data_IF_522146878565
#
_entry.id   IF_522146878565
#
_cell.length_a   1.000
_cell.length_b   1.000
_cell.length_c   1.000
_cell.angle_alpha   90.00
_cell.angle_beta   90.00
_cell.angle_gamma   90.00
#
_symmetry.space_group_name_H-M   'P 1'
#
loop_
_entity.id
_entity.type
_entity.pdbx_description
1 polymer ?
#
# COMPACT_ATOMS: atom_id res chain seq x y z
N UNK A 1 -18.51 -30.63 45.53
CA UNK A 1 -18.22 -29.20 46.43
C UNK A 1 -17.79 -28.56 45.35
N UNK A 2 -18.28 -27.71 44.46
CA UNK A 2 -17.99 -26.52 43.24
C UNK A 2 -16.45 -26.02 42.99
N UNK A 3 -16.21 -26.47 41.71
CA UNK A 3 -15.42 -25.60 40.56
C UNK A 3 -15.43 -23.78 41.55
N UNK A 4 -13.90 -23.60 40.78
CA UNK A 4 -13.89 -22.38 40.25
C UNK A 4 -13.19 -22.07 38.93
N UNK A 5 -14.11 -21.78 37.97
CA UNK A 5 -13.39 -21.79 36.56
C UNK A 5 -12.47 -20.46 36.74
N UNK A 6 -11.34 -20.89 35.88
CA UNK A 6 -9.97 -20.28 35.58
C UNK A 6 -10.60 -19.35 34.31
N UNK A 7 -10.97 -18.76 34.51
CA UNK A 7 -10.91 -17.62 33.07
C UNK A 7 -9.89 -16.81 32.74
N UNK A 8 -9.64 -17.17 31.44
CA UNK A 8 -8.61 -16.44 31.03
C UNK A 8 -9.07 -14.86 30.62
N UNK A 9 -8.52 -13.98 31.53
CA UNK A 9 -8.49 -12.77 31.76
C UNK A 9 -7.38 -11.97 30.72
N UNK A 10 -7.79 -11.61 29.56
CA UNK A 10 -7.75 -10.44 28.89
C UNK A 10 -7.23 -9.56 29.59
N UNK A 11 -6.62 -8.38 29.74
CA UNK A 11 -6.11 -7.21 30.32
C UNK A 11 -6.87 -6.66 29.54
N UNK A 12 -8.14 -6.32 29.20
CA UNK A 12 -8.35 -4.82 28.78
C UNK A 12 -8.20 -3.66 29.76
N UNK A 13 -7.14 -2.59 28.89
CA UNK A 13 -7.15 -2.13 30.36
C UNK A 13 -8.45 -1.00 29.86
N UNK A 14 -9.05 -1.33 31.14
CA UNK A 14 -10.75 -0.64 31.50
C UNK A 14 -9.80 0.17 32.65
N UNK A 15 -10.17 1.90 31.68
CA UNK A 15 -10.37 3.39 32.49
C UNK A 15 -10.55 2.86 34.17
N UNK A 16 -9.21 3.58 34.92
CA UNK A 16 -9.43 3.89 36.10
C UNK A 16 -8.43 4.86 36.28
N UNK A 17 -9.18 5.84 36.18
CA UNK A 17 -8.38 7.32 36.42
C UNK A 17 -8.26 7.20 37.74
N UNK A 18 -7.08 7.30 38.46
CA UNK A 18 -6.96 7.15 39.87
C UNK A 18 -5.62 7.95 40.01
N UNK A 19 -5.09 9.31 39.90
CA UNK A 19 -4.60 10.11 39.76
C UNK A 19 -3.37 10.14 41.24
N UNK A 20 -2.39 9.10 41.12
CA UNK A 20 -1.16 9.56 41.69
C UNK A 20 -0.31 10.00 41.37
N UNK A 21 0.50 10.75 42.01
CA UNK A 21 1.57 11.69 41.20
C UNK A 21 2.87 10.92 41.84
N UNK A 22 3.47 10.65 41.04
CA UNK A 22 4.98 9.86 41.05
C UNK A 22 5.45 10.97 40.32
N UNK A 23 6.43 11.83 41.18
CA UNK A 23 8.04 12.62 40.35
C UNK A 23 8.54 11.36 39.49
N UNK A 24 9.14 11.79 38.16
CA UNK A 24 10.25 11.22 37.60
C UNK A 24 11.49 11.93 38.03
N UNK A 25 12.63 11.39 38.46
CA UNK A 25 14.04 12.16 37.98
C UNK A 25 14.52 11.17 37.33
N UNK A 26 15.46 11.56 36.73
CA UNK A 26 16.54 11.05 35.90
C UNK A 26 15.60 10.93 34.37
N UNK A 27 16.16 11.45 33.31
CA UNK A 27 16.79 11.62 32.17
C UNK A 27 17.27 10.56 31.39
N UNK A 28 16.09 10.69 30.18
CA UNK A 28 16.50 9.74 28.98
C UNK A 28 15.77 11.34 27.62
N UNK A 29 16.45 12.35 27.23
CA UNK A 29 16.01 13.12 25.92
C UNK A 29 15.76 12.12 25.19
N UNK A 30 14.18 11.73 24.81
CA UNK A 30 13.84 11.46 23.76
C UNK A 30 13.62 12.80 22.67
N UNK A 31 13.86 13.32 22.04
CA UNK A 31 13.97 14.61 21.18
C UNK A 31 12.33 14.18 20.27
N UNK A 32 10.79 14.58 20.81
CA UNK A 32 9.94 15.07 20.41
C UNK A 32 10.44 15.60 19.23
N UNK A 33 10.28 15.35 18.29
CA UNK A 33 9.72 15.42 17.09
C UNK A 33 8.03 16.44 17.00
N UNK A 34 8.28 17.34 17.14
CA UNK A 34 7.35 18.79 17.45
C UNK A 34 6.50 18.61 15.98
N UNK A 35 5.14 18.51 16.12
CA UNK A 35 4.03 18.28 15.37
C UNK A 35 3.82 19.00 14.69
N UNK A 36 4.38 19.14 13.20
CA UNK A 36 4.21 19.99 12.31
C UNK A 36 2.87 20.64 12.12
N UNK A 37 2.65 21.64 12.61
CA UNK A 37 0.84 22.33 12.10
C UNK A 37 0.99 22.31 10.41
N UNK A 38 -0.52 22.14 9.77
CA UNK A 38 -0.77 22.22 8.41
C UNK A 38 -1.31 23.84 8.13
N UNK A 39 -1.10 24.26 7.32
CA UNK A 39 -1.30 25.44 6.66
C UNK A 39 -1.93 25.47 6.03
N UNK A 40 -3.36 26.23 5.72
CA UNK A 40 -4.12 27.12 4.94
C UNK A 40 -4.35 28.00 4.35
N UNK A 41 -4.12 28.60 3.26
CA UNK A 41 -4.41 29.46 2.30
C UNK A 41 -6.07 29.48 2.39
N UNK A 42 -6.08 30.73 2.49
CA UNK A 42 -8.04 31.40 2.39
C UNK A 42 -7.72 32.35 1.26
N UNK A 43 -8.49 32.61 0.23
CA UNK A 43 -8.55 33.84 -0.37
C UNK A 43 -9.63 34.79 0.07
N UNK A 44 -8.82 35.33 0.00
CA UNK A 44 -9.47 36.90 1.01
C UNK A 44 -10.32 37.81 -0.67
N UNK A 45 -10.06 38.13 -1.34
CA UNK A 45 -10.40 39.02 -1.89
C UNK A 45 -9.29 38.60 -3.35
N UNK A 46 -10.61 38.95 -4.84
CA UNK A 46 -9.80 39.26 -6.64
C UNK A 46 -9.37 40.85 -6.61
N UNK A 47 -8.45 41.31 -7.02
CA UNK A 47 -8.57 42.58 -7.78
C UNK A 47 -8.20 42.25 -9.41
N UNK A 48 -8.79 43.11 -10.26
CA UNK A 48 -8.39 43.05 -11.75
C UNK A 48 -7.11 44.34 -12.15
N UNK A 49 -7.03 44.88 -11.27
CA UNK A 49 -5.85 45.56 -11.16
C UNK A 49 -5.03 45.56 -10.24
N UNK A 50 -3.53 45.12 -10.90
CA UNK A 50 -2.25 45.03 -10.03
C UNK A 50 -1.86 46.09 -9.33
N UNK A 51 -2.10 47.49 -9.40
CA UNK A 51 -1.68 48.67 -8.87
C UNK A 51 -2.79 48.59 -7.36
N UNK A 52 -4.27 48.21 -7.59
CA UNK A 52 -4.74 48.10 -6.49
C UNK A 52 -4.38 47.25 -5.38
N UNK A 53 -3.91 46.34 -5.28
CA UNK A 53 -3.35 45.18 -4.57
C UNK A 53 -1.83 45.89 -3.72
N UNK A 54 -1.27 46.46 -4.75
CA UNK A 54 -0.24 47.50 -4.06
C UNK A 54 -0.67 48.20 -3.15
N UNK A 55 -1.29 48.75 -3.53
CA UNK A 55 -1.65 49.99 -2.76
C UNK A 55 -2.57 49.56 -1.60
N UNK A 56 -3.03 48.47 -2.22
CA UNK A 56 -3.97 47.94 -0.52
C UNK A 56 -2.53 47.60 0.80
N UNK A 57 -1.91 46.94 0.31
CA UNK A 57 -0.91 46.53 1.06
C UNK A 57 -0.03 47.55 1.37
N UNK A 58 0.12 48.45 1.27
CA UNK A 58 1.25 49.46 1.17
C UNK A 58 0.12 50.27 2.49
N UNK A 59 -1.00 50.60 1.84
CA UNK A 59 -1.63 51.51 3.10
C UNK A 59 -2.09 50.73 4.22
N UNK A 60 -1.86 49.51 4.00
CA UNK A 60 -1.89 48.93 5.24
C UNK A 60 -0.85 48.87 6.44
N UNK A 61 0.16 49.25 5.48
CA UNK A 61 1.77 49.89 6.62
C UNK A 61 2.15 48.44 7.33
N UNK A 62 1.15 47.53 7.59
CA UNK A 62 2.13 45.97 8.74
C UNK A 62 2.02 45.08 7.76
N UNK A 63 2.71 44.99 6.42
CA UNK A 63 3.02 43.94 5.57
C UNK A 63 4.30 43.87 5.60
N UNK A 64 5.51 43.02 5.20
CA UNK A 64 6.69 43.02 4.87
C UNK A 64 7.01 41.82 3.48
N UNK A 65 7.39 41.68 2.38
CA UNK A 65 7.72 41.22 1.53
C UNK A 65 8.63 40.02 2.22
N UNK A 66 8.39 38.70 2.12
CA UNK A 66 9.73 37.48 2.31
C UNK A 66 10.02 37.06 1.25
N UNK A 67 9.39 36.39 0.29
CA UNK A 67 9.96 35.71 -0.84
C UNK A 67 8.69 35.60 -2.23
N UNK A 68 9.07 34.83 -3.18
CA UNK A 68 8.54 35.21 -4.08
C UNK A 68 8.53 33.50 -4.89
N UNK A 69 7.50 32.93 -5.65
CA UNK A 69 7.70 31.61 -6.20
C UNK A 69 7.07 31.44 -7.49
N UNK A 70 7.36 30.93 -8.46
CA UNK A 70 6.53 30.89 -9.87
C UNK A 70 6.01 29.49 -9.88
N UNK A 71 4.66 29.47 -10.17
CA UNK A 71 4.19 28.06 -10.37
C UNK A 71 3.01 28.10 -11.55
N UNK A 72 2.77 27.09 -11.89
CA UNK A 72 1.63 26.75 -12.96
C UNK A 72 0.91 27.66 -13.34
N UNK A 73 0.15 28.12 -12.08
CA UNK A 73 -1.16 28.99 -11.87
C UNK A 73 -0.70 30.40 -11.74
N UNK A 74 0.63 30.94 -11.80
CA UNK A 74 1.13 32.23 -12.14
C UNK A 74 2.09 32.07 -10.84
N UNK A 75 2.41 33.87 -10.76
CA UNK A 75 4.21 34.17 -9.75
C UNK A 75 2.67 34.69 -8.12
N UNK A 76 3.28 33.84 -7.10
CA UNK A 76 3.03 33.56 -5.66
C UNK A 76 4.03 34.84 -5.12
N UNK A 77 3.70 36.18 -4.79
CA UNK A 77 4.57 36.83 -3.42
C UNK A 77 3.99 36.94 -2.04
N UNK A 78 5.10 36.40 -1.34
CA UNK A 78 4.56 36.51 0.08
C UNK A 78 4.57 37.31 0.75
N UNK A 79 3.85 37.38 1.85
CA UNK A 79 4.39 38.42 3.17
C UNK A 79 3.93 38.33 4.08
N UNK A 80 4.76 38.54 5.63
CA UNK A 80 4.97 38.59 6.64
C UNK A 80 3.98 39.93 7.67
N UNK A 81 3.23 39.57 8.82
CA UNK A 81 3.34 40.60 9.55
C UNK A 81 4.57 41.05 10.54
N UNK A 82 4.88 42.91 9.89
CA UNK A 82 5.82 43.49 10.93
C UNK A 82 5.55 44.09 12.29
N UNK A 83 4.41 43.79 12.30
CA UNK A 83 4.16 44.22 13.89
C UNK A 83 4.42 43.16 15.11
N UNK A 84 6.16 43.03 15.31
CA UNK A 84 6.94 42.48 16.46
C UNK A 84 7.27 43.67 16.89
N UNK A 85 7.44 43.44 18.28
CA UNK A 85 8.14 43.96 19.53
C UNK A 85 9.40 43.43 19.53
N UNK A 86 10.14 44.52 19.47
CA UNK A 86 11.67 44.12 19.24
C UNK A 86 12.25 42.83 19.81
N UNK A 87 11.38 42.14 21.20
CA UNK A 87 11.80 40.85 21.79
C UNK A 87 10.83 39.74 21.79
N UNK A 88 10.26 39.98 21.23
CA UNK A 88 8.70 38.65 21.37
C UNK A 88 8.44 37.86 19.97
N UNK A 89 7.81 36.44 20.48
CA UNK A 89 7.50 35.74 19.41
C UNK A 89 7.01 36.65 18.02
N UNK A 90 7.23 35.97 16.85
CA UNK A 90 6.70 36.73 15.41
C UNK A 90 5.43 36.17 15.31
N UNK A 91 4.77 37.53 14.94
CA UNK A 91 2.96 37.70 14.68
C UNK A 91 3.06 36.38 13.47
N UNK A 92 1.84 35.49 13.86
CA UNK A 92 2.26 34.38 13.33
C UNK A 92 1.06 34.35 11.57
N UNK A 93 0.38 36.15 11.09
CA UNK A 93 0.11 36.17 10.24
C UNK A 93 0.83 36.70 8.83
N UNK A 94 0.10 35.56 8.24
CA UNK A 94 0.91 36.01 6.66
C UNK A 94 -0.12 36.30 5.46
N UNK A 95 0.28 36.39 4.59
CA UNK A 95 -0.44 36.89 3.51
C UNK A 95 0.79 36.08 2.24
N UNK A 96 -0.66 35.69 1.24
CA UNK A 96 0.03 35.82 -0.30
C UNK A 96 -0.77 35.97 -0.99
N UNK A 97 -0.34 36.83 -2.38
CA UNK A 97 -0.48 37.58 -3.81
C UNK A 97 -0.23 36.38 -4.53
N UNK A 98 -1.23 36.50 -5.33
CA UNK A 98 -1.22 35.59 -6.31
C UNK A 98 -1.62 36.33 -7.57
N UNK A 99 -0.58 36.36 -8.81
CA UNK A 99 -0.91 37.57 -10.02
C UNK A 99 -0.70 35.79 -11.07
N UNK A 100 -2.25 35.46 -11.28
CA UNK A 100 -2.62 34.65 -12.01
C UNK A 100 -2.15 34.26 -13.45
N UNK A 101 -1.59 33.41 -14.49
CA UNK A 101 -0.94 33.19 -15.71
C UNK A 101 -2.24 33.53 -16.66
N UNK A 102 -3.51 32.93 -16.38
CA UNK A 102 -4.30 32.51 -17.30
C UNK A 102 -5.44 33.62 -17.38
N UNK A 103 -5.45 34.81 -16.10
CA UNK A 103 -5.90 36.22 -16.29
C UNK A 103 -5.02 37.20 -15.13
N UNK A 104 -5.71 38.07 -16.41
CA UNK A 104 -5.05 39.89 -15.18
C UNK A 104 -5.37 39.74 -13.79
N UNK A 105 -5.94 38.78 -13.28
CA UNK A 105 -6.68 39.45 -11.90
C UNK A 105 -5.80 38.76 -11.30
N UNK A 106 -5.55 39.44 -9.65
CA UNK A 106 -4.88 39.37 -8.80
C UNK A 106 -5.93 38.75 -7.37
N UNK A 107 -4.91 37.71 -6.57
CA UNK A 107 -6.00 37.25 -5.66
C UNK A 107 -5.00 37.65 -4.19
N UNK A 108 -5.48 38.07 -3.12
CA UNK A 108 -4.97 37.76 -2.22
C UNK A 108 -5.53 36.74 -0.97
N UNK A 109 -4.76 35.82 -0.53
CA UNK A 109 -5.07 35.16 0.56
C UNK A 109 -3.83 35.45 1.43
N UNK A 110 -5.11 35.01 2.60
CA UNK A 110 -4.41 34.71 4.33
C UNK A 110 -3.98 33.95 4.69
N UNK A 111 -3.05 33.38 5.35
CA UNK A 111 -2.56 31.69 6.14
C UNK A 111 -3.78 31.79 7.68
N UNK A 112 -4.07 30.86 7.32
CA UNK A 112 -4.64 30.41 8.51
C UNK A 112 -3.73 29.08 9.24
N UNK A 113 -3.50 28.96 10.26
CA UNK A 113 -2.95 28.13 11.23
C UNK A 113 -4.16 27.09 11.70
N UNK A 114 -4.48 25.71 10.50
CA UNK A 114 -5.14 25.01 11.50
C UNK A 114 -5.08 24.45 12.20
N UNK A 115 -4.91 24.79 13.04
CA UNK A 115 -4.39 24.04 15.01
C UNK A 115 -5.63 22.60 14.77
N UNK A 116 -4.66 21.81 14.76
CA UNK A 116 -5.76 20.71 15.25
C UNK A 116 -6.09 20.69 16.44
N UNK A 117 -6.91 21.93 16.65
CA UNK A 117 -8.24 22.08 17.99
C UNK A 117 -8.93 20.50 17.77
N UNK A 118 -8.76 19.53 18.72
CA UNK A 118 -9.40 18.46 19.14
C UNK A 118 -10.81 18.14 18.55
N UNK A 119 -11.17 18.07 17.44
CA UNK A 119 -12.53 18.18 16.66
C UNK A 119 -13.86 17.79 17.53
N UNK A 120 -13.15 17.36 18.79
CA UNK A 120 -14.24 16.80 20.28
C UNK A 120 -14.54 18.08 20.45
N UNK A 121 -13.69 19.00 20.93
CA UNK A 121 -14.18 20.39 21.63
C UNK A 121 -15.03 21.58 20.93
N UNK A 122 -14.76 21.23 19.78
CA UNK A 122 -15.52 22.74 18.24
C UNK A 122 -16.62 21.61 18.38
N UNK A 123 -16.94 20.46 18.46
CA UNK A 123 -18.11 20.12 17.78
C UNK A 123 -19.20 19.98 19.35
N UNK A 124 -18.77 19.87 20.57
CA UNK A 124 -19.30 20.37 21.51
C UNK A 124 -19.29 21.57 21.64
N UNK A 125 -19.17 22.36 21.59
CA UNK A 125 -18.94 23.44 21.17
C UNK A 125 -20.75 23.99 20.69
N UNK A 126 -19.97 23.53 19.33
CA UNK A 126 -21.66 23.61 18.20
C UNK A 126 -22.61 22.96 18.62
N UNK A 127 -22.87 21.81 19.35
CA UNK A 127 -23.76 21.35 19.98
C UNK A 127 -24.51 22.17 20.95
N UNK A 128 -23.48 22.41 22.19
CA UNK A 128 -24.36 23.47 23.37
C UNK A 128 -24.61 24.88 22.47
N UNK A 129 -24.55 25.53 21.52
CA UNK A 129 -24.83 26.43 20.85
C UNK A 129 -26.45 26.05 20.08
N UNK A 130 -26.71 24.95 19.65
CA UNK A 130 -28.07 24.94 19.14
C UNK A 130 -28.81 24.30 20.60
N UNK A 131 -28.58 24.48 21.91
CA UNK A 131 -29.54 23.81 22.89
C UNK A 131 -29.80 22.34 22.81
N UNK A 132 -28.66 21.53 22.09
CA UNK A 132 -28.85 20.20 22.21
C UNK A 132 -28.12 19.47 23.56
N UNK A 133 -28.85 18.60 24.03
CA UNK A 133 -28.24 18.16 25.60
C UNK A 133 -26.71 17.10 24.99
N UNK A 134 -26.19 16.86 25.00
CA UNK A 134 -24.81 16.73 25.06
C UNK A 134 -24.68 15.45 25.86
N UNK A 135 -24.53 14.44 25.04
CA UNK A 135 -25.00 13.00 25.93
C UNK A 135 -23.82 12.89 26.55
N UNK A 136 -23.39 12.09 27.79
CA UNK A 136 -22.28 11.66 28.37
C UNK A 136 -21.67 10.98 27.76
N UNK A 137 -20.30 10.95 27.88
CA UNK A 137 -19.26 9.95 27.32
C UNK A 137 -19.65 8.60 27.41
N UNK A 138 -20.12 8.13 28.42
CA UNK A 138 -20.15 7.04 28.88
C UNK A 138 -21.76 6.37 28.56
N UNK A 139 -22.88 7.58 27.71
CA UNK A 139 -24.35 6.95 26.82
C UNK A 139 -23.44 6.83 25.59
N UNK A 140 -22.66 7.87 24.76
CA UNK A 140 -21.79 7.46 23.44
C UNK A 140 -21.35 6.22 23.76
N UNK A 141 -20.39 6.02 24.47
CA UNK A 141 -19.83 4.37 24.38
C UNK A 141 -21.01 3.34 24.85
N UNK A 142 -21.48 3.42 25.23
CA UNK A 142 -22.83 2.38 25.45
C UNK A 142 -23.20 2.38 24.73
N UNK A 143 -23.97 3.64 23.75
CA UNK A 143 -24.75 3.14 21.92
C UNK A 143 -23.82 3.02 20.98
N UNK A 144 -22.17 3.38 21.49
CA UNK A 144 -21.40 2.61 20.41
C UNK A 144 -21.07 1.13 20.42
N UNK A 145 -20.95 0.69 21.51
CA UNK A 145 -20.96 -0.90 21.86
C UNK A 145 -22.15 -1.17 21.70
N UNK A 146 -23.42 -1.03 21.61
CA UNK A 146 -24.72 -1.65 21.23
C UNK A 146 -24.73 -1.70 19.76
N UNK A 147 -24.80 -0.34 19.38
CA UNK A 147 -24.23 -0.35 17.43
C UNK A 147 -23.24 -1.05 16.75
N UNK A 148 -21.83 -1.58 17.29
CA UNK A 148 -20.80 -2.96 17.26
C UNK A 148 -21.72 -4.27 17.50
N UNK A 149 -22.28 -4.27 18.63
CA UNK A 149 -22.87 -5.81 18.97
C UNK A 149 -24.39 -5.55 17.67
N UNK A 150 -24.78 -4.44 17.40
CA UNK A 150 -26.03 -5.21 16.32
C UNK A 150 -25.64 -5.33 14.87
N UNK A 151 -24.41 -4.53 14.19
CA UNK A 151 -23.65 -4.51 12.87
C UNK A 151 -22.68 -5.88 13.07
N UNK A 152 -21.93 -5.60 14.21
CA UNK A 152 -20.82 -6.76 13.80
C UNK A 152 -20.99 -8.58 14.89
N UNK A 153 -21.74 -8.26 15.65
CA UNK A 153 -21.99 -9.32 16.23
C UNK A 153 -21.30 -9.38 17.99
N UNK A 154 -20.89 -10.50 18.52
CA UNK A 154 -20.43 -10.42 20.16
C UNK A 154 -19.23 -10.46 19.57
N UNK A 155 -18.03 -9.61 21.03
CA UNK A 155 -17.12 -9.20 20.89
C UNK A 155 -16.05 -10.29 20.97
N UNK A 156 -16.54 -11.17 20.98
CA UNK A 156 -15.65 -12.86 21.82
C UNK A 156 -16.41 -13.99 20.70
N UNK A 157 -15.50 -14.55 20.22
CA UNK A 157 -15.35 -15.74 19.70
C UNK A 157 -14.52 -16.79 20.36
N UNK A 158 -15.48 -18.17 20.25
CA UNK A 158 -14.33 -19.11 21.00
C UNK A 158 -14.25 -19.92 19.40
N UNK A 159 -13.12 -20.75 20.13
CA UNK A 159 -12.26 -21.73 18.91
C UNK A 159 -13.35 -22.43 18.48
N UNK A 160 -14.03 -23.37 18.81
CA UNK A 160 -15.43 -23.66 18.42
C UNK A 160 -16.55 -22.97 17.11
N UNK A 161 -16.80 -21.89 17.96
CA UNK A 161 -17.41 -20.65 17.10
C UNK A 161 -16.74 -20.92 15.88
N UNK A 162 -15.06 -19.92 15.76
CA UNK A 162 -14.77 -19.90 14.49
C UNK A 162 -14.05 -21.33 13.83
N UNK A 163 -14.18 -22.33 14.58
CA UNK A 163 -14.41 -23.84 12.92
C UNK A 163 -15.62 -23.62 12.76
N UNK A 164 -16.75 -23.50 13.43
CA UNK A 164 -17.56 -23.55 12.85
C UNK A 164 -18.33 -22.34 11.73
N UNK A 165 -17.55 -21.32 11.94
CA UNK A 165 -17.29 -20.33 11.18
C UNK A 165 -16.72 -20.75 9.96
N UNK A 166 -15.80 -21.47 9.71
CA UNK A 166 -15.05 -21.63 8.45
C UNK A 166 -15.49 -22.63 8.15
N UNK A 167 -16.16 -23.63 8.92
CA UNK A 167 -16.85 -24.72 7.95
C UNK A 167 -17.91 -24.13 7.13
N UNK A 168 -18.97 -23.14 7.90
CA UNK A 168 -20.19 -22.38 6.83
C UNK A 168 -19.51 -21.92 5.92
N UNK A 169 -18.08 -21.35 5.51
CA UNK A 169 -18.15 -20.05 4.72
C UNK A 169 -17.17 -20.98 3.60
N UNK A 170 -16.74 -22.52 4.14
CA UNK A 170 -15.76 -22.96 2.95
C UNK A 170 -16.19 -23.30 1.63
N UNK A 171 -17.69 -23.86 2.10
CA UNK A 171 -18.24 -23.61 0.55
C UNK A 171 -18.08 -22.69 -0.70
N UNK A 172 -17.14 -23.09 -1.71
CA UNK A 172 -17.14 -22.32 -2.87
C UNK A 172 -18.53 -21.63 -3.01
N UNK A 173 -18.94 -19.93 -3.46
CA UNK A 173 -19.76 -20.10 -3.65
C UNK A 173 -20.07 -19.73 -5.21
N UNK A 174 -21.36 -19.88 -5.84
CA UNK A 174 -21.42 -20.04 -7.11
C UNK A 174 -21.67 -18.09 -7.82
N UNK A 175 -21.47 -17.29 -7.01
CA UNK A 175 -21.39 -15.64 -7.03
C UNK A 175 -19.88 -15.40 -7.25
N UNK A 176 -19.32 -15.16 -8.24
CA UNK A 176 -17.86 -14.90 -8.49
C UNK A 176 -17.25 -13.67 -7.13
N UNK A 177 -17.77 -12.89 -6.99
CA UNK A 177 -18.07 -11.84 -5.55
C UNK A 177 -18.17 -11.90 -4.71
N UNK A 178 -18.57 -12.95 -4.51
CA UNK A 178 -18.74 -13.87 -2.81
C UNK A 178 -17.46 -13.52 -2.31
N UNK A 179 -17.27 -13.98 -1.20
CA UNK A 179 -15.67 -14.28 -0.46
C UNK A 179 -15.92 -15.95 0.77
N UNK A 180 -15.23 -16.25 0.40
CA UNK A 180 -15.27 -17.76 1.45
C UNK A 180 -14.09 -18.18 1.87
N UNK A 181 -13.79 -18.95 3.13
CA UNK A 181 -12.80 -19.48 3.54
C UNK A 181 -12.26 -20.56 2.75
N UNK A 182 -11.34 -19.92 1.95
CA UNK A 182 -10.29 -20.90 0.72
C UNK A 182 -9.92 -22.20 1.65
N UNK A 183 -9.37 -21.84 2.74
CA UNK A 183 -8.38 -23.25 3.66
C UNK A 183 -8.84 -22.32 5.21
N UNK A 184 -8.66 -23.60 6.46
CA UNK A 184 -8.33 -22.79 7.47
C UNK A 184 -8.11 -24.73 8.40
N UNK A 185 -7.38 -23.88 9.48
CA UNK A 185 -6.65 -25.12 10.48
C UNK A 185 -6.78 -24.38 11.44
N UNK A 186 -7.83 -25.35 12.44
CA UNK A 186 -7.51 -25.07 14.44
C UNK A 186 -6.87 -26.08 14.77
N UNK A 187 -5.95 -26.20 15.82
CA UNK A 187 -5.64 -26.94 16.72
C UNK A 187 -5.86 -26.49 17.98
N UNK A 188 -6.62 -27.44 18.80
CA UNK A 188 -6.73 -27.76 19.99
C UNK A 188 -5.60 -28.46 21.20
N UNK A 189 -5.63 -27.58 21.97
CA UNK A 189 -4.62 -28.14 22.95
C UNK A 189 -4.87 -29.83 23.59
N UNK A 190 -4.09 -30.56 23.21
CA UNK A 190 -4.34 -31.63 23.28
C UNK A 190 -3.51 -31.60 25.28
N UNK A 191 -4.73 -32.28 25.92
CA UNK A 191 -4.18 -32.28 27.47
C UNK A 191 -2.63 -32.69 28.05
N UNK A 192 -2.32 -33.21 27.24
CA UNK A 192 -0.93 -34.41 27.43
C UNK A 192 0.40 -33.74 27.33
N UNK A 193 0.76 -32.73 26.90
CA UNK A 193 1.45 -31.35 26.31
C UNK A 193 1.87 -30.47 26.95
N UNK A 194 1.92 -30.25 28.27
CA UNK A 194 1.87 -28.93 29.27
C UNK A 194 3.17 -27.81 28.92
N UNK A 195 4.06 -28.10 27.69
CA UNK A 195 5.56 -28.09 27.74
C UNK A 195 4.98 -26.74 26.59
N UNK A 196 5.75 -25.53 27.04
CA UNK A 196 5.65 -24.08 26.37
C UNK A 196 5.55 -23.77 25.32
N UNK A 197 4.66 -23.12 24.72
CA UNK A 197 3.98 -22.26 23.33
C UNK A 197 3.39 -22.93 22.42
N UNK A 198 2.64 -24.27 23.24
CA UNK A 198 1.65 -24.67 21.94
C UNK A 198 0.36 -24.27 22.35
N UNK A 199 0.02 -23.10 22.88
CA UNK A 199 -1.28 -22.22 23.03
C UNK A 199 -2.19 -23.07 21.84
N UNK A 200 -3.06 -23.15 21.62
CA UNK A 200 -4.46 -22.72 20.51
C UNK A 200 -4.47 -22.22 18.95
N UNK A 201 -3.92 -23.00 18.51
CA UNK A 201 -3.17 -22.40 16.95
C UNK A 201 -5.25 -22.63 16.22
N UNK A 202 -4.66 -21.20 15.20
CA UNK A 202 -5.69 -21.06 14.19
C UNK A 202 -5.18 -20.17 12.98
N UNK A 203 -5.73 -20.60 11.57
CA UNK A 203 -5.08 -20.06 10.81
C UNK A 203 -6.03 -20.67 9.75
N UNK A 204 -6.90 -19.34 9.12
CA UNK A 204 -7.43 -19.18 8.19
C UNK A 204 -7.09 -18.37 6.80
N UNK A 205 -7.63 -18.83 5.57
CA UNK A 205 -7.54 -17.83 4.41
C UNK A 205 -8.89 -17.73 3.67
N UNK A 206 -8.74 -16.11 3.39
CA UNK A 206 -10.23 -15.61 2.87
C UNK A 206 -10.36 -14.75 1.46
N UNK A 207 -11.00 -15.56 0.35
CA UNK A 207 -10.57 -15.11 -0.54
C UNK A 207 -12.21 -15.11 -1.42
N UNK A 208 -11.91 -14.35 -2.92
CA UNK A 208 -13.48 -14.30 -3.48
C UNK A 208 -12.59 -14.83 -5.48
N UNK A 209 -13.58 -15.48 -5.95
CA UNK A 209 -13.29 -16.19 -7.31
C UNK A 209 -12.28 -15.52 -8.48
N UNK A 210 -13.06 -14.11 -8.67
CA UNK A 210 -12.37 -13.12 -9.11
C UNK A 210 -11.40 -12.54 -9.12
N UNK A 211 -11.00 -12.54 -7.47
CA UNK A 211 -9.85 -12.30 -7.28
C UNK A 211 -8.19 -13.77 -7.28
N UNK A 212 -8.54 -14.69 -7.26
CA UNK A 212 -8.13 -15.99 -7.67
C UNK A 212 -7.64 -15.91 -9.13
N UNK A 213 -8.68 -15.43 -10.17
CA UNK A 213 -8.23 -15.26 -11.54
C UNK A 213 -7.26 -14.38 -11.59
N UNK A 214 -7.06 -13.28 -11.03
CA UNK A 214 -6.09 -12.35 -11.00
C UNK A 214 -4.53 -12.56 -10.31
N UNK A 215 -5.20 -13.47 -9.60
CA UNK A 215 -4.19 -13.50 -8.72
C UNK A 215 -2.47 -14.66 -9.03
N UNK A 216 -1.55 -13.75 -9.56
CA UNK A 216 -0.46 -14.51 -9.28
C UNK A 216 0.86 -14.03 -8.31
N UNK A 217 1.26 -15.03 -7.71
CA UNK A 217 1.81 -15.43 -6.64
C UNK A 217 1.69 -14.58 -5.33
N UNK A 218 1.61 -15.31 -3.55
CA UNK A 218 1.34 -14.89 -2.49
C UNK A 218 2.10 -14.02 -1.56
N UNK A 219 1.91 -13.56 -0.70
CA UNK A 219 1.67 -13.50 0.64
C UNK A 219 0.74 -11.99 1.31
N UNK A 220 0.37 -12.36 2.85
CA UNK A 220 -0.25 -11.60 3.90
C UNK A 220 -0.87 -10.44 2.91
N UNK A 221 -2.24 -9.48 3.10
CA UNK A 221 -2.48 -8.61 2.19
C UNK A 221 -1.83 -9.06 1.13
N UNK A 222 -2.16 -10.36 0.66
CA UNK A 222 -2.24 -11.14 -0.92
C UNK A 222 -2.33 -10.49 -1.91
N UNK A 223 -1.15 -9.95 -2.88
CA UNK A 223 -1.69 -9.16 -4.03
C UNK A 223 -0.87 -9.50 -5.26
N UNK A 224 -0.65 -8.96 -6.42
CA UNK A 224 0.12 -10.02 -6.99
C UNK A 224 0.27 -8.04 -7.74
N UNK A 225 1.43 -7.82 -8.85
CA UNK A 225 1.31 -6.79 -9.32
C UNK A 225 0.82 -7.15 -10.65
N UNK A 226 0.25 -5.68 -11.86
CA UNK A 226 0.41 -5.83 -13.36
C UNK A 226 1.75 -5.58 -14.10
N UNK A 227 1.30 -5.41 -15.51
CA UNK A 227 2.39 -5.08 -16.43
C UNK A 227 2.62 -3.63 -16.41
N UNK A 228 1.68 -2.92 -15.50
CA UNK A 228 2.18 -1.47 -15.17
C UNK A 228 2.59 -0.80 -13.55
N UNK A 229 3.13 -2.08 -12.62
CA UNK A 229 3.47 -1.96 -11.50
C UNK A 229 2.41 -1.71 -10.59
N UNK A 230 1.20 -1.69 -10.88
CA UNK A 230 -0.02 -1.27 -10.15
C UNK A 230 -0.34 -2.57 -9.25
N UNK A 231 -0.43 -2.49 -7.33
CA UNK A 231 -0.52 -3.29 -7.10
C UNK A 231 -2.20 -4.35 -6.42
N UNK A 232 -2.46 -5.10 -6.78
CA UNK A 232 -3.86 -5.73 -6.96
C UNK A 232 -4.18 -6.59 -5.55
N UNK A 233 -4.51 -6.28 -4.57
CA UNK A 233 -4.84 -7.23 -3.22
C UNK A 233 -5.72 -8.40 -3.70
N UNK A 234 -5.39 -9.33 -3.63
CA UNK A 234 -6.96 -10.15 -3.91
C UNK A 234 -7.41 -11.52 -2.49
N UNK A 235 -6.15 -11.53 -1.30
CA UNK A 235 -6.77 -12.36 -0.26
C UNK A 235 -6.29 -12.02 1.03
N UNK A 236 -6.55 -12.09 1.90
CA UNK A 236 -6.60 -12.50 3.09
C UNK A 236 -6.06 -13.15 3.93
N UNK A 237 -4.87 -13.61 5.06
CA UNK A 237 -5.03 -14.42 5.43
C UNK A 237 -4.62 -14.08 7.15
N UNK A 238 -5.45 -14.60 7.73
CA UNK A 238 -4.76 -14.35 9.74
C UNK A 238 -4.43 -15.85 10.52
N UNK A 239 -3.33 -15.41 10.57
CA UNK A 239 -2.43 -16.54 11.57
C UNK A 239 -2.27 -16.27 12.59
N UNK A 240 -2.27 -17.09 13.68
CA UNK A 240 -1.48 -16.61 15.27
C UNK A 240 -0.10 -16.54 15.53
N UNK A 241 0.03 -16.75 15.03
CA UNK A 241 1.62 -16.14 14.86
C UNK A 241 2.55 -15.75 13.28
N UNK A 242 3.81 -15.25 13.50
CA UNK A 242 4.80 -15.19 11.97
C UNK A 242 5.51 -16.57 11.72
N UNK A 243 5.29 -17.84 11.95
CA UNK A 243 6.30 -19.07 11.88
C UNK A 243 6.24 -19.42 10.43
N UNK A 244 7.47 -20.07 9.79
CA UNK A 244 7.46 -20.80 8.38
C UNK A 244 6.42 -21.43 7.96
N UNK A 245 6.03 -22.60 8.77
CA UNK A 245 4.68 -23.56 9.05
C UNK A 245 3.70 -22.60 8.36
N UNK A 246 3.51 -21.27 9.05
CA UNK A 246 2.49 -20.45 8.38
C UNK A 246 2.31 -20.03 7.03
N UNK A 247 3.42 -19.47 6.75
CA UNK A 247 3.77 -19.00 5.48
C UNK A 247 3.84 -20.33 4.55
N UNK A 248 4.35 -21.23 4.69
CA UNK A 248 4.22 -22.66 4.39
C UNK A 248 2.17 -23.07 3.87
N UNK A 249 1.57 -22.92 5.09
CA UNK A 249 -0.08 -23.28 4.70
C UNK A 249 -0.36 -21.92 3.83
N UNK A 250 0.27 -20.59 4.19
CA UNK A 250 -0.36 -20.05 2.56
C UNK A 250 0.05 -20.10 1.08
N UNK A 251 0.79 -20.16 1.31
CA UNK A 251 1.70 -20.65 -0.52
C UNK A 251 1.39 -22.14 -0.65
N UNK A 252 0.50 -22.64 0.29
CA UNK A 252 0.20 -24.40 -0.39
C UNK A 252 -1.20 -23.75 -0.50
N UNK A 253 -1.80 -23.48 0.17
CA UNK A 253 -3.36 -22.85 -0.44
C UNK A 253 -3.68 -22.12 -1.89
N UNK A 254 -2.92 -21.63 -2.00
CA UNK A 254 -2.57 -20.71 -3.05
C UNK A 254 -2.50 -21.53 -4.45
N UNK A 255 -1.50 -22.49 -4.33
CA UNK A 255 -0.86 -23.82 -5.10
C UNK A 255 -2.38 -24.32 -5.63
N UNK A 256 -2.76 -25.56 -4.40
CA UNK A 256 -3.40 -26.28 -4.16
C UNK A 256 -4.91 -25.60 -5.20
N UNK A 257 -5.39 -24.19 -4.85
CA UNK A 257 -6.52 -23.76 -5.27
C UNK A 257 -6.43 -23.24 -6.66
N UNK A 258 -5.59 -22.52 -7.04
CA UNK A 258 -4.77 -22.77 -8.66
C UNK A 258 -5.69 -23.97 -9.29
N UNK A 259 -4.53 -24.98 -8.96
CA UNK A 259 -4.56 -26.23 -9.72
C UNK A 259 -6.72 -26.65 -9.43
N UNK A 260 -7.49 -26.64 -8.85
CA UNK A 260 -8.35 -27.03 -8.21
C UNK A 260 -9.34 -26.05 -9.28
N UNK A 261 -9.13 -25.02 -9.37
CA UNK A 261 -9.94 -24.01 -10.64
C UNK A 261 -9.15 -24.61 -11.79
N UNK A 262 -8.75 -24.78 -12.23
CA UNK A 262 -7.60 -25.29 -13.24
C UNK A 262 -7.34 -23.95 -13.90
N UNK A 263 -6.89 -23.10 -12.79
CA UNK A 263 -5.46 -21.66 -13.48
C UNK A 263 -4.16 -22.31 -12.87
N UNK A 264 -3.59 -22.10 -14.09
CA UNK A 264 -2.09 -22.82 -14.18
C UNK A 264 -1.50 -21.06 -13.45
N UNK A 265 -0.18 -21.24 -12.50
CA UNK A 265 0.40 -20.55 -12.44
C UNK A 265 1.46 -20.54 -13.21
N UNK A 266 2.16 -19.61 -13.83
CA UNK A 266 2.99 -19.58 -15.31
C UNK A 266 4.61 -19.31 -14.08
N UNK A 267 5.25 -20.68 -13.37
CA UNK A 267 5.95 -21.00 -12.58
C UNK A 267 7.17 -20.06 -12.76
N UNK A 268 7.54 -19.67 -14.29
CA UNK A 268 8.62 -19.12 -15.32
C UNK A 268 8.55 -17.53 -15.14
N UNK A 269 7.73 -17.26 -14.92
CA UNK A 269 7.41 -15.67 -14.29
C UNK A 269 7.46 -15.26 -12.86
N UNK A 270 7.57 -15.55 -11.74
CA UNK A 270 6.97 -16.10 -10.44
C UNK A 270 8.29 -15.29 -9.73
N UNK A 271 7.55 -14.32 -9.01
CA UNK A 271 8.53 -13.12 -8.22
C UNK A 271 7.65 -13.19 -7.01
N UNK A 272 8.57 -13.50 -6.11
CA UNK A 272 8.48 -13.12 -4.46
C UNK A 272 8.74 -11.88 -3.64
N UNK A 273 8.23 -11.04 -3.63
CA UNK A 273 8.30 -9.59 -2.96
C UNK A 273 8.01 -9.85 -2.20
N UNK A 274 9.07 -9.68 -0.61
CA UNK A 274 8.40 -9.60 0.46
C UNK A 274 9.11 -8.96 1.21
N UNK A 275 9.01 -8.65 2.43
CA UNK A 275 10.23 -8.07 3.70
C UNK A 275 11.03 -9.27 3.85
N UNK A 276 12.66 -9.13 3.81
CA UNK A 276 13.79 -9.82 4.31
C UNK A 276 13.55 -10.69 5.41
N UNK A 277 12.59 -11.18 5.38
CA UNK A 277 12.50 -12.55 6.46
C UNK A 277 12.41 -13.82 5.95
N UNK A 278 14.08 -14.69 6.48
CA UNK A 278 13.82 -15.67 5.80
C UNK A 278 13.29 -17.29 5.45
N UNK A 279 12.25 -17.07 7.08
CA UNK A 279 11.36 -17.77 7.27
C UNK A 279 10.47 -17.88 6.08
N UNK A 280 10.02 -16.51 5.15
CA UNK A 280 8.83 -16.58 4.35
C UNK A 280 9.86 -16.74 3.00
N UNK A 281 10.99 -16.76 2.66
CA UNK A 281 11.76 -17.73 1.70
C UNK A 281 11.90 -18.88 1.96
N UNK A 282 12.27 -19.23 2.74
CA UNK A 282 12.28 -21.10 3.27
C UNK A 282 10.78 -21.47 2.96
N UNK A 283 9.90 -21.12 3.19
CA UNK A 283 8.43 -21.45 3.02
C UNK A 283 7.85 -21.47 1.63
N UNK A 284 8.32 -20.23 0.42
CA UNK A 284 7.94 -20.38 -0.55
C UNK A 284 8.82 -21.20 -1.36
N UNK A 285 10.05 -21.84 -1.40
CA UNK A 285 10.96 -22.57 -1.85
C UNK A 285 10.79 -23.69 -1.73
N UNK A 286 10.13 -24.53 0.10
CA UNK A 286 9.70 -25.83 -0.06
C UNK A 286 8.17 -25.89 -0.70
N UNK A 287 7.52 -24.65 -0.91
CA UNK A 287 6.22 -25.16 -1.83
C UNK A 287 6.25 -24.94 -3.09
N UNK A 288 7.45 -25.02 -4.02
CA UNK A 288 7.31 -24.23 -5.25
C UNK A 288 8.51 -25.66 -5.49
N UNK A 289 9.53 -25.93 -4.93
CA UNK A 289 10.67 -27.00 -4.94
C UNK A 289 9.92 -28.65 -5.15
N UNK A 290 8.96 -28.40 -4.45
CA UNK A 290 8.14 -29.51 -4.13
C UNK A 290 8.00 -30.21 -4.91
N UNK A 291 8.38 -29.92 -6.56
CA UNK A 291 8.04 -30.38 -8.08
C UNK A 291 9.21 -30.98 -7.87
N UNK A 292 10.48 -30.49 -7.65
CA UNK A 292 12.04 -30.60 -8.17
C UNK A 292 12.11 -31.44 -6.92
N UNK A 293 11.56 -32.24 -6.21
CA UNK A 293 11.73 -33.03 -5.31
C UNK A 293 12.39 -34.34 -5.60
N UNK A 294 12.91 -34.66 -6.61
CA UNK A 294 13.11 -36.11 -7.39
C UNK A 294 14.49 -35.84 -8.14
N UNK A 295 14.70 -34.05 -8.62
CA UNK A 295 16.11 -33.26 -8.98
C UNK A 295 17.40 -32.77 -8.43
N UNK A 296 17.80 -33.70 -6.97
CA UNK A 296 18.99 -33.17 -6.00
C UNK A 296 19.74 -31.90 -7.08
N UNK A 297 20.45 -32.80 -8.42
CA UNK A 297 21.37 -31.68 -9.23
C UNK A 297 21.00 -30.76 -9.47
N UNK A 298 19.85 -29.94 -9.67
CA UNK A 298 18.91 -29.36 -10.45
C UNK A 298 18.66 -28.28 -9.24
N UNK A 299 18.06 -28.94 -7.85
CA UNK A 299 18.17 -28.60 -6.63
C UNK A 299 19.23 -27.71 -6.02
N UNK A 300 20.30 -28.39 -5.85
CA UNK A 300 22.03 -28.04 -5.54
C UNK A 300 22.27 -26.86 -6.37
N UNK A 301 22.29 -26.27 -7.48
CA UNK A 301 22.55 -25.71 -8.63
C UNK A 301 21.67 -24.86 -8.00
N UNK A 302 20.65 -24.74 -8.26
CA UNK A 302 19.49 -23.69 -8.01
C UNK A 302 19.73 -23.06 -6.41
N UNK A 303 19.86 -23.51 -5.60
CA UNK A 303 20.42 -23.10 -4.29
C UNK A 303 21.62 -22.16 -4.48
N UNK A 304 22.49 -22.84 -4.80
CA UNK A 304 23.67 -22.06 -5.25
C UNK A 304 24.02 -20.88 -5.96
N UNK A 305 23.22 -20.88 -7.05
CA UNK A 305 23.09 -19.71 -8.03
C UNK A 305 22.09 -18.62 -7.64
N UNK A 306 21.07 -18.52 -7.40
CA UNK A 306 19.97 -18.43 -7.62
C UNK A 306 19.90 -18.20 -5.85
N UNK A 307 19.55 -18.85 -4.65
CA UNK A 307 19.51 -18.56 -3.15
C UNK A 307 20.42 -17.69 -2.87
N UNK A 308 21.82 -18.42 -3.10
CA UNK A 308 23.09 -17.65 -2.40
C UNK A 308 24.13 -16.79 -2.71
N UNK A 309 23.65 -17.33 -4.24
CA UNK A 309 24.54 -15.83 -4.74
C UNK A 309 24.01 -14.75 -5.57
N UNK A 310 22.52 -14.90 -5.69
CA UNK A 310 21.85 -13.73 -6.31
C UNK A 310 20.40 -13.16 -5.85
N UNK A 311 20.40 -13.77 -4.44
CA UNK A 311 19.46 -12.82 -3.71
C UNK A 311 19.34 -11.43 -3.53
N UNK A 312 19.84 -10.90 -3.98
CA UNK A 312 19.90 -8.98 -3.67
C UNK A 312 18.31 -8.69 -4.73
N UNK A 313 18.03 -7.38 -4.26
CA UNK A 313 17.11 -6.58 -4.52
C UNK A 313 17.60 -5.91 -5.15
N UNK A 314 17.70 -5.61 -6.62
CA UNK A 314 17.71 -4.38 -7.45
C UNK A 314 16.88 -4.40 -8.55
N UNK A 315 16.88 -3.26 -9.29
CA UNK A 315 15.66 -3.05 -9.94
C UNK A 315 15.57 -3.87 -11.24
N UNK A 316 16.85 -4.05 -11.77
CA UNK A 316 17.00 -4.99 -12.74
C UNK A 316 16.64 -6.38 -12.47
N UNK A 317 16.53 -6.59 -11.63
CA UNK A 317 16.66 -8.13 -11.26
C UNK A 317 15.12 -8.59 -12.24
N UNK A 318 13.95 -7.41 -11.05
CA UNK A 318 12.46 -8.01 -11.73
C UNK A 318 12.02 -6.76 -12.76
N UNK A 319 12.09 -6.66 -13.72
CA UNK A 319 11.67 -5.20 -13.94
C UNK A 319 10.10 -4.65 -14.04
N UNK A 320 9.08 -5.46 -13.95
CA UNK A 320 7.94 -5.07 -13.74
C UNK A 320 7.95 -5.10 -12.51
N UNK A 321 8.52 -5.50 -11.21
CA UNK A 321 8.02 -5.39 -10.02
C UNK A 321 7.99 -3.63 -9.56
N UNK A 322 7.32 -3.73 -8.69
CA UNK A 322 7.64 -1.88 -7.75
C UNK A 322 8.55 -2.20 -7.42
N UNK A 323 9.20 -0.44 -6.90
CA UNK A 323 10.53 -0.11 -7.07
C UNK A 323 10.62 0.02 -5.59
N UNK A 324 9.42 0.18 -5.19
CA UNK A 324 8.48 0.81 -3.40
C UNK A 324 7.76 -0.01 -2.88
N UNK A 325 7.53 0.46 -1.96
CA UNK A 325 6.53 0.26 -0.88
C UNK A 325 5.17 0.51 -1.33
N UNK A 326 4.92 1.96 -1.72
CA UNK A 326 3.84 2.73 -1.75
C UNK A 326 2.63 2.19 -2.02
N UNK A 327 2.41 1.20 -2.65
CA UNK A 327 1.57 0.54 -3.06
C UNK A 327 1.24 -0.22 -2.07
N UNK A 328 1.58 -0.93 -1.34
CA UNK A 328 1.17 -1.18 -0.48
C UNK A 328 0.87 -1.07 1.27
N UNK A 329 1.48 0.42 1.28
CA UNK A 329 1.77 1.43 1.99
C UNK A 329 0.28 2.04 2.00
N UNK A 330 -0.14 2.44 0.66
CA UNK A 330 -1.20 3.01 0.36
C UNK A 330 -2.57 1.90 0.42
N UNK A 331 -2.34 0.33 0.44
CA UNK A 331 -3.70 -0.40 0.57
C UNK A 331 -3.71 -0.30 2.16
N UNK A 332 -2.83 -0.66 2.89
CA UNK A 332 -2.79 -0.49 4.65
C UNK A 332 -3.16 1.01 5.36
N UNK A 333 -3.15 2.30 4.42
CA UNK A 333 -3.63 3.40 4.80
C UNK A 333 -5.32 3.06 4.44
N UNK A 334 -5.99 2.77 3.14
CA UNK A 334 -7.18 2.36 3.19
C UNK A 334 -7.85 1.57 4.41
N UNK A 335 -6.80 0.42 4.21
CA UNK A 335 -7.66 -0.57 5.11
C UNK A 335 -7.87 0.39 7.21
N UNK A 336 -6.62 0.52 7.10
CA UNK A 336 -6.73 1.85 8.55
C UNK A 336 -7.61 2.72 8.50
N UNK A 337 -7.95 3.63 7.26
CA UNK A 337 -8.60 4.86 7.37
C UNK A 337 -10.17 4.44 7.05
N UNK A 338 -10.09 3.68 6.25
CA UNK A 338 -11.44 3.27 5.97
C UNK A 338 -12.58 2.13 6.47
N UNK A 339 -11.46 1.31 6.34
CA UNK A 339 -12.07 0.16 7.10
C UNK A 339 -12.33 -0.68 8.07
N UNK A 340 -11.42 -0.32 9.13
CA UNK A 340 -11.16 -0.46 10.76
C UNK A 340 -10.94 0.97 11.17
N UNK A 341 -10.81 1.85 10.63
CA UNK A 341 -10.94 3.51 11.24
C UNK A 341 -9.95 3.60 12.36
N UNK A 342 -9.07 3.14 12.36
CA UNK A 342 -7.40 2.68 12.78
C UNK A 342 -7.73 2.30 14.26
N UNK A 343 -9.30 1.63 14.63
CA UNK A 343 -9.38 0.96 15.46
C UNK A 343 -9.09 -0.63 15.69
N UNK A 344 -8.41 -1.55 16.77
CA UNK A 344 -7.64 -2.45 17.12
C UNK A 344 -9.09 -3.40 17.23
N UNK A 345 -9.76 -4.26 16.07
CA UNK A 345 -10.77 -5.01 15.79
C UNK A 345 -10.29 -6.38 17.03
N UNK A 346 -11.04 -6.92 17.61
CA UNK A 346 -11.11 -8.49 18.63
C UNK A 346 -11.25 -9.33 16.93
N UNK A 347 -11.03 -10.06 16.92
CA UNK A 347 -10.78 -11.59 15.57
C UNK A 347 -12.21 -11.50 15.25
N UNK A 348 -13.72 -11.80 16.05
CA UNK A 348 -15.27 -11.82 15.62
C UNK A 348 -15.56 -10.87 14.56
N UNK A 349 -15.11 -9.75 14.85
CA UNK A 349 -15.44 -8.52 14.46
C UNK A 349 -14.62 -8.13 12.78
N UNK A 350 -12.98 -8.39 13.05
CA UNK A 350 -11.90 -8.28 12.29
C UNK A 350 -12.81 -9.23 10.76
N UNK A 351 -13.23 -10.66 11.25
CA UNK A 351 -13.93 -11.51 10.00
C UNK A 351 -14.62 -10.90 9.54
N UNK A 352 -16.07 -10.20 9.83
CA UNK A 352 -17.08 -9.53 8.80
C UNK A 352 -16.36 -7.95 8.41
N UNK A 353 -15.32 -7.55 8.61
CA UNK A 353 -14.42 -6.49 8.30
C UNK A 353 -13.61 -6.83 6.89
N UNK A 354 -13.16 -8.04 7.36
CA UNK A 354 -12.28 -8.88 6.39
C UNK A 354 -13.18 -9.31 5.16
N UNK A 355 -14.17 -9.68 5.56
CA UNK A 355 -14.98 -9.96 4.04
C UNK A 355 -15.55 -8.78 3.33
N UNK A 356 -16.12 -8.11 4.21
CA UNK A 356 -16.49 -6.63 3.33
C UNK A 356 -15.17 -5.97 2.35
N UNK A 357 -14.14 -6.13 2.82
CA UNK A 357 -13.03 -5.57 2.14
C UNK A 357 -12.86 -6.87 0.68
N UNK A 358 -12.53 -8.01 0.94
CA UNK A 358 -12.61 -9.16 -0.09
C UNK A 358 -13.58 -8.75 -1.39
N UNK A 359 -14.92 -8.66 -0.63
CA UNK A 359 -15.73 -8.58 -1.69
C UNK A 359 -15.84 -6.89 -2.49
N UNK A 360 -15.39 -6.09 -1.52
CA UNK A 360 -14.74 -4.61 -2.40
C UNK A 360 -14.06 -4.70 -3.62
N UNK A 361 -13.14 -5.33 -3.17
CA UNK A 361 -11.96 -5.52 -3.83
C UNK A 361 -12.32 -6.10 -5.11
N UNK A 362 -13.33 -7.52 -5.12
CA UNK A 362 -13.43 -8.33 -6.09
C UNK A 362 -14.62 -7.28 -6.71
N UNK A 363 -15.72 -7.08 -6.15
CA UNK A 363 -16.72 -5.98 -7.39
C UNK A 363 -15.46 -4.61 -7.72
N UNK A 364 -14.73 -3.98 -7.14
CA UNK A 364 -13.69 -2.91 -8.02
C UNK A 364 -13.51 -3.43 -9.27
N UNK A 365 -13.35 -4.91 -9.00
CA UNK A 365 -12.65 -5.66 -10.97
C UNK A 365 -13.76 -6.48 -11.64
N UNK A 366 -15.03 -5.97 -11.05
CA UNK A 366 -15.93 -6.90 -11.76
C UNK A 366 -16.13 -6.14 -13.29
N UNK A 367 -15.48 -6.99 -14.76
CA UNK A 367 -15.66 -6.05 -16.04
C UNK A 367 -17.10 -5.51 -15.93
N UNK A 368 -18.20 -6.26 -15.64
CA UNK A 368 -19.82 -5.23 -16.22
C UNK A 368 -20.13 -4.07 -15.60
N UNK A 369 -18.91 -3.53 -14.25
CA UNK A 369 -19.18 -2.10 -14.21
C UNK A 369 -18.70 -1.27 -14.49
N UNK A 370 -18.71 -0.12 -15.26
CA UNK A 370 -18.25 0.94 -16.29
C UNK A 370 -17.29 1.42 -15.14
N UNK A 371 -16.75 1.41 -13.86
CA UNK A 371 -15.43 2.01 -13.39
C UNK A 371 -14.76 0.92 -12.68
N UNK A 372 -14.74 -0.65 -13.65
CA UNK A 372 -14.29 -1.52 -13.34
C UNK A 372 -12.46 -1.10 -13.32
N UNK A 373 -11.88 -1.62 -12.51
CA UNK A 373 -10.34 -1.45 -11.94
C UNK A 373 -9.77 -2.93 -12.84
N UNK A 374 -9.23 -2.15 -13.87
CA UNK A 374 -9.00 -3.72 -15.44
C UNK A 374 -7.48 -3.35 -14.71
N UNK A 375 -7.11 -4.87 -14.53
CA UNK A 375 -5.84 -5.60 -14.62
C UNK A 375 -5.00 -5.53 -16.52
N UNK A 376 -3.90 -4.93 -16.28
CA UNK A 376 -3.09 -4.70 -17.55
C UNK A 376 -2.07 -5.17 -17.39
N UNK A 377 -2.34 -6.06 -18.96
CA UNK A 377 -1.91 -7.21 -19.59
C UNK A 377 -0.57 -6.93 -20.63
N UNK A 378 -0.46 -5.64 -20.58
CA UNK A 378 0.69 -4.64 -21.38
C UNK A 378 1.15 -3.74 -20.77
N UNK A 379 2.57 -3.68 -20.54
CA UNK A 379 2.83 -2.12 -20.43
C UNK A 379 2.66 -1.05 -21.01
N UNK A 380 1.92 0.10 -20.66
CA UNK A 380 2.08 1.50 -21.03
C UNK A 380 2.83 2.35 -20.87
N UNK A 381 3.68 1.87 -22.20
CA UNK A 381 4.75 3.31 -22.58
C UNK A 381 3.99 4.45 -22.71
N UNK A 382 4.56 5.50 -21.76
CA UNK A 382 3.89 6.72 -21.96
C UNK A 382 4.66 7.26 -22.93
N UNK A 383 4.24 8.47 -23.59
CA UNK A 383 5.46 9.47 -24.65
C UNK A 383 6.21 10.00 -24.09
N UNK A 384 6.00 10.33 -22.63
CA UNK A 384 6.86 10.76 -21.28
C UNK A 384 8.00 9.78 -20.91
N UNK A 385 7.95 8.58 -20.82
CA UNK A 385 8.73 7.88 -20.53
C UNK A 385 9.66 7.61 -22.10
N UNK A 386 8.97 7.86 -23.41
CA UNK A 386 9.47 7.41 -24.64
C UNK A 386 10.39 8.80 -24.63
N UNK A 387 9.97 9.95 -24.16
CA UNK A 387 10.73 11.30 -24.43
C UNK A 387 12.39 11.44 -23.24
N UNK A 388 12.05 10.67 -21.70
CA UNK A 388 13.01 10.37 -21.06
C UNK A 388 14.11 9.47 -21.41
N UNK A 389 13.43 8.31 -22.35
CA UNK A 389 14.27 7.19 -22.62
C UNK A 389 15.28 7.89 -24.04
N UNK A 390 14.61 8.84 -24.77
CA UNK A 390 15.40 9.45 -25.81
C UNK A 390 16.19 10.20 -25.29
N UNK A 391 16.29 10.95 -24.14
CA UNK A 391 17.14 12.02 -23.93
C UNK A 391 18.25 11.66 -22.90
N UNK A 392 17.78 10.82 -22.07
CA UNK A 392 19.20 10.33 -20.78
C UNK A 392 19.71 9.34 -21.67
N UNK A 393 19.97 9.07 -22.77
CA UNK A 393 20.78 7.86 -23.09
C UNK A 393 20.64 6.88 -23.06
N UNK A 394 19.50 6.58 -21.98
CA UNK A 394 19.13 4.81 -22.01
C UNK A 394 19.47 3.81 -23.08
N UNK A 395 20.54 3.62 -23.28
CA UNK A 395 20.90 2.78 -24.70
C UNK A 395 19.71 1.40 -25.52
N UNK A 396 19.19 2.10 -26.36
CA UNK A 396 18.79 0.76 -27.08
C UNK A 396 18.72 -0.65 -26.77
N UNK A 397 20.25 -0.72 -26.07
CA UNK A 397 20.48 -1.87 -25.53
C UNK A 397 19.72 -2.80 -24.66
N UNK A 398 19.64 -1.40 -23.70
CA UNK A 398 18.92 -1.99 -22.45
C UNK A 398 17.59 -2.43 -22.84
N UNK A 399 17.03 -1.63 -23.45
CA UNK A 399 15.51 -1.65 -24.04
C UNK A 399 15.40 -2.96 -24.81
N UNK A 400 16.08 -3.64 -25.67
CA UNK A 400 16.35 -5.18 -26.42
C UNK A 400 16.57 -6.01 -25.38
N UNK A 401 17.19 -5.52 -24.30
CA UNK A 401 17.56 -6.87 -23.31
C UNK A 401 16.40 -7.22 -22.27
N UNK A 402 15.81 -6.13 -22.01
CA UNK A 402 14.66 -6.52 -21.25
C UNK A 402 13.54 -6.63 -21.97
N UNK A 403 13.02 -6.55 -23.42
CA UNK A 403 11.82 -6.82 -24.46
C UNK A 403 12.51 -8.70 -24.44
N UNK A 404 13.71 -9.20 -25.17
CA UNK A 404 13.79 -10.35 -25.71
C UNK A 404 14.18 -11.51 -24.93
N UNK A 405 13.66 -11.67 -23.84
CA UNK A 405 13.66 -12.41 -23.24
C UNK A 405 12.70 -13.83 -23.03
N UNK A 406 11.66 -13.64 -23.97
CA UNK A 406 10.96 -14.76 -24.65
C UNK A 406 11.52 -15.54 -26.02
N UNK A 407 11.78 -16.79 -25.94
CA UNK A 407 12.62 -17.49 -25.98
C UNK A 407 13.14 -17.91 -27.81
N UNK A 408 12.30 -16.99 -28.39
CA UNK A 408 12.55 -17.12 -30.00
C UNK A 408 13.18 -16.17 -30.59
N UNK A 409 13.20 -14.56 -29.38
CA UNK A 409 13.88 -13.20 -29.82
C UNK A 409 15.06 -13.61 -29.63
N UNK A 410 16.28 -14.25 -28.41
CA UNK A 410 17.29 -14.09 -27.96
C UNK A 410 18.07 -14.56 -29.37
N UNK A 411 17.92 -15.11 -30.34
CA UNK A 411 18.72 -15.63 -31.37
C UNK A 411 19.34 -14.68 -32.06
N UNK A 412 18.23 -13.32 -32.09
CA UNK A 412 18.28 -12.00 -32.91
C UNK A 412 18.95 -11.03 -32.10
N UNK A 413 18.79 -10.79 -30.90
CA UNK A 413 19.69 -10.11 -30.05
C UNK A 413 21.19 -11.11 -30.13
N UNK A 414 21.48 -12.13 -29.88
CA UNK A 414 22.63 -12.24 -29.67
C UNK A 414 23.65 -12.13 -31.03
N UNK A 415 22.61 -12.10 -32.53
CA UNK A 415 23.33 -12.11 -33.76
C UNK A 415 23.31 -10.21 -33.76
N UNK A 416 22.69 -9.31 -33.24
CA UNK A 416 23.11 -7.92 -33.24
C UNK A 416 24.25 -7.62 -32.37
N UNK A 417 24.40 -8.08 -31.23
CA UNK A 417 25.46 -8.41 -30.44
C UNK A 417 27.11 -8.77 -31.02
N UNK A 418 26.73 -9.69 -31.58
CA UNK A 418 27.83 -10.54 -31.81
C UNK A 418 28.14 -9.15 -33.17
N UNK A 419 27.52 -8.83 -34.19
CA UNK A 419 27.58 -7.75 -35.32
C UNK A 419 28.40 -6.55 -34.27
N UNK A 420 27.54 -6.15 -34.17
CA UNK A 420 28.17 -4.55 -32.48
C UNK A 420 29.53 -5.10 -32.23
N UNK A 421 30.16 -6.09 -31.64
CA UNK A 421 31.14 -6.82 -31.40
C UNK A 421 32.34 -6.68 -32.48
N UNK A 422 32.11 -7.14 -33.72
CA UNK A 422 32.66 -6.95 -35.01
C UNK A 422 32.64 -5.51 -35.50
N UNK A 423 32.36 -4.92 -35.35
CA UNK A 423 32.30 -3.40 -35.77
C UNK A 423 32.74 -2.21 -34.99
N UNK A 424 32.87 -2.65 -33.76
CA UNK A 424 33.49 -2.11 -33.04
C UNK A 424 35.16 -2.06 -32.95
N UNK A 425 35.66 -3.25 -33.90
CA UNK A 425 36.90 -3.35 -34.35
C UNK A 425 37.18 -2.60 -35.85
N UNK A 426 35.90 -2.59 -36.38
CA UNK A 426 35.99 -1.92 -37.91
C UNK A 426 36.28 -0.92 -38.09
N UNK A 427 35.60 0.01 -37.18
CA UNK A 427 35.54 1.31 -37.16
C UNK A 427 35.04 2.43 -38.76
N UNK A 428 34.01 1.43 -39.16
CA UNK A 428 33.20 1.88 -40.47
C UNK A 428 31.94 2.22 -40.28
N UNK A 429 31.86 3.63 -40.95
CA UNK A 429 30.77 4.46 -40.52
C UNK A 429 29.82 3.89 -41.08
N UNK A 430 30.19 3.11 -42.68
CA UNK A 430 29.11 2.61 -43.52
C UNK A 430 27.80 1.60 -42.98
N UNK A 431 28.68 1.29 -42.08
CA UNK A 431 28.21 -0.20 -41.33
C UNK A 431 27.12 0.12 -40.12
N UNK A 432 27.05 1.72 -39.71
CA UNK A 432 26.72 1.51 -38.41
C UNK A 432 25.53 2.50 -39.14
N UNK A 433 25.35 2.67 -40.27
CA UNK A 433 23.96 3.21 -41.45
C UNK A 433 23.00 1.83 -41.55
N UNK A 434 23.55 1.21 -41.89
CA UNK A 434 23.17 -0.69 -42.24
C UNK A 434 22.41 -1.10 -40.69
N UNK A 435 23.23 -1.04 -39.81
CA UNK A 435 22.45 -1.27 -38.16
C UNK A 435 21.35 -0.40 -38.01
N UNK A 436 21.62 0.77 -37.78
CA UNK A 436 20.42 1.67 -37.93
C UNK A 436 19.01 1.12 -38.99
N UNK A 437 19.21 1.25 -40.37
CA UNK A 437 17.99 0.64 -40.84
C UNK A 437 17.58 -1.26 -40.90
N UNK A 438 18.76 -1.76 -40.42
CA UNK A 438 18.01 -3.08 -39.58
C UNK A 438 17.27 -3.00 -38.85
N UNK A 439 17.69 -2.19 -37.45
CA UNK A 439 16.92 -1.75 -36.47
C UNK A 439 15.57 -1.37 -36.66
N UNK A 440 15.43 0.15 -37.61
CA UNK A 440 14.09 0.43 -37.95
C UNK A 440 13.24 -0.67 -38.78
N UNK A 441 13.68 -1.49 -39.41
CA UNK A 441 13.15 -2.45 -40.74
C UNK A 441 12.49 -3.13 -39.46
N UNK A 442 13.35 -3.47 -38.28
CA UNK A 442 12.69 -4.86 -37.87
C UNK A 442 11.91 -4.57 -36.38
N UNK A 443 12.08 -3.43 -36.10
CA UNK A 443 11.40 -2.52 -35.58
C UNK A 443 9.37 -2.51 -35.89
N UNK A 444 9.63 -1.60 -37.56
CA UNK A 444 8.36 -1.68 -38.11
C UNK A 444 7.64 -3.05 -38.40
N UNK A 445 8.35 -4.01 -38.47
CA UNK A 445 7.83 -5.44 -38.97
C UNK A 445 7.51 -6.06 -37.27
N UNK A 446 8.03 -5.87 -36.23
CA UNK A 446 7.56 -6.41 -34.78
C UNK A 446 6.46 -5.38 -34.17
N UNK A 447 5.70 -4.23 -34.48
CA UNK A 447 5.56 -3.17 -33.92
C UNK A 447 3.91 -2.62 -34.51
N UNK A 448 4.31 -2.70 -36.43
CA UNK A 448 3.69 -2.47 -37.16
C UNK A 448 3.75 -0.55 -37.22
N UNK A 449 3.56 0.21 -38.24
CA UNK A 449 3.11 0.92 -38.37
C UNK A 449 1.82 1.11 -38.65
#
# INVERSE_FOLDING_TARGET
>A
MTQAQLIAHYFSDSDNNIDMEIQPSIDNETIERKKQNRRKWIPLCTYSDKNDVIKKINDDGIWSKTHTNITNEGKRTYYRCNQVKLHGKPCPASIHVLYHSENECVTISNMQIIQNENQAKTYTRNIRKKSLHVPKKQQLSSYLISLRKKYYGASTISLDELDAWCQRNSLIPDDDDKSWVLKYQIEYEDEINKDDDNKNKFRFFVTARRLLFNARSPCFIIGTTDMITQFHPFGFTVCSNEKQNEFEFIFSCLRDDLLNLNLQMNEQELILITDDAEVISNAFLKIILKKWKNEDKFLRYFSNEWLNAKNGWFEGLATHAPSTNYALEATNRVIKDEDTLRERLVLSRFTVVLYSIVNKWSKERNPTLINSKKFKHQPLITHYQYGLMHTTGLSLTKMLYRFFMGTQHCIIYLLVKKLESQIKKSNDMKIAGLIHLARTSLFTSIYGA
#
